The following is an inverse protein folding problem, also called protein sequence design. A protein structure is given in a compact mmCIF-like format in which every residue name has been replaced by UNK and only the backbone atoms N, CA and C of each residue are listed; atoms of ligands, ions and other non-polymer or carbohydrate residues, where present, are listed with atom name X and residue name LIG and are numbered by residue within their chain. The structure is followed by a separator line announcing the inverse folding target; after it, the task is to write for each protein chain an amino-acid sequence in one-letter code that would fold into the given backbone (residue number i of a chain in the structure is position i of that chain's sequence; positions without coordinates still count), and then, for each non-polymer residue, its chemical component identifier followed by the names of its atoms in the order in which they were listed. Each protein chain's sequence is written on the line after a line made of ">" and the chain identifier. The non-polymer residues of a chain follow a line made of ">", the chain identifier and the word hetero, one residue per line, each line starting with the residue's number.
data_IF_201824368170
#
_entry.id   IF_201824368170
#
_cell.length_a   1.000
_cell.length_b   1.000
_cell.length_c   1.000
_cell.angle_alpha   90.00
_cell.angle_beta   90.00
_cell.angle_gamma   90.00
#
_symmetry.space_group_name_H-M   'P 1'
#
loop_
_entity.id
_entity.type
_entity.pdbx_description
1 polymer ?
#
# COMPACT_ATOMS: atom_id res chain seq x y z
N UNK A 1 15.48 5.16 22.66
CA UNK A 1 14.92 4.57 21.33
C UNK A 1 15.95 3.64 20.25
N UNK A 2 17.15 3.78 20.46
CA UNK A 2 17.97 2.44 19.82
C UNK A 2 17.37 1.56 19.67
N UNK A 3 16.93 0.71 20.64
CA UNK A 3 16.48 -0.75 20.62
C UNK A 3 15.04 -0.93 19.69
N UNK A 4 14.90 0.23 19.35
CA UNK A 4 13.62 0.04 18.05
C UNK A 4 14.00 -0.27 16.66
N UNK A 5 15.11 -0.05 16.41
CA UNK A 5 15.70 0.46 15.27
C UNK A 5 15.81 -0.75 14.32
N UNK A 6 16.14 -2.26 15.25
CA UNK A 6 15.53 -3.25 14.40
C UNK A 6 14.53 -3.38 13.98
N UNK A 7 13.60 -3.26 14.89
CA UNK A 7 12.44 -3.54 14.50
C UNK A 7 11.89 -2.79 13.44
N UNK A 8 12.13 -1.52 13.40
CA UNK A 8 11.62 -0.81 12.42
C UNK A 8 12.10 -0.98 11.02
N UNK A 9 13.02 -1.11 11.12
CA UNK A 9 13.92 -1.65 9.79
C UNK A 9 13.00 -2.87 8.99
N UNK A 10 12.90 -4.25 10.03
CA UNK A 10 12.50 -5.05 9.49
C UNK A 10 10.89 -5.14 8.94
N UNK A 11 10.28 -4.35 9.72
CA UNK A 11 8.45 -3.85 9.52
C UNK A 11 8.93 -3.52 8.09
N UNK A 12 9.48 -2.19 7.89
CA UNK A 12 9.19 -0.82 6.36
C UNK A 12 10.41 -2.30 5.45
N UNK A 13 10.81 -3.36 5.80
CA UNK A 13 11.70 -4.38 4.71
C UNK A 13 10.30 -5.15 4.19
N UNK A 14 9.32 -5.70 5.60
CA UNK A 14 8.23 -6.49 5.05
C UNK A 14 7.42 -5.88 4.79
N UNK A 15 6.75 -4.96 4.98
CA UNK A 15 5.81 -3.91 4.19
C UNK A 15 6.29 -3.50 2.67
N UNK A 16 7.59 -3.44 2.78
CA UNK A 16 8.43 -3.19 0.60
C UNK A 16 8.03 -4.68 0.56
N UNK A 17 8.24 -5.83 0.74
CA UNK A 17 8.42 -6.81 0.01
C UNK A 17 6.96 -7.27 -0.14
N UNK A 18 5.84 -7.27 1.15
CA UNK A 18 4.50 -7.41 0.72
C UNK A 18 3.99 -6.38 -0.61
N UNK A 19 4.33 -5.10 -0.60
CA UNK A 19 3.77 -4.39 -1.33
C UNK A 19 4.45 -5.09 -2.68
N UNK A 20 5.38 -4.80 -3.32
CA UNK A 20 5.94 -5.54 -4.23
C UNK A 20 5.00 -6.18 -5.04
N UNK A 21 5.10 -7.85 -4.03
CA UNK A 21 4.12 -8.92 -4.27
C UNK A 21 2.60 -8.58 -4.83
N UNK A 22 2.17 -7.90 -3.56
CA UNK A 22 0.60 -7.44 -3.98
C UNK A 22 0.76 -6.94 -5.57
N UNK A 23 1.55 -5.33 -5.62
CA UNK A 23 1.26 -4.86 -7.11
C UNK A 23 1.58 -5.34 -8.22
N UNK A 24 3.13 -6.08 -8.50
CA UNK A 24 3.46 -6.79 -9.51
C UNK A 24 2.71 -8.13 -9.67
N UNK A 25 2.97 -9.16 -8.64
CA UNK A 25 2.74 -10.61 -9.13
C UNK A 25 1.77 -10.89 -8.81
N UNK A 26 0.58 -10.36 -7.79
CA UNK A 26 -0.81 -10.87 -6.75
C UNK A 26 -1.76 -10.04 -8.23
N UNK A 27 -1.48 -9.29 -8.92
CA UNK A 27 -3.01 -8.73 -9.61
C UNK A 27 -3.29 -9.56 -10.43
N UNK A 28 -4.71 -9.64 -10.64
CA UNK A 28 -5.43 -10.63 -11.57
C UNK A 28 -6.28 -9.53 -12.90
N UNK A 29 -5.95 -10.50 -13.69
CA UNK A 29 -7.30 -9.27 -14.54
C UNK A 29 -8.11 -8.34 -14.45
N UNK A 30 -9.29 -8.36 -13.66
CA UNK A 30 -9.65 -7.31 -12.77
C UNK A 30 -9.57 -6.77 -12.38
N UNK A 31 -8.40 -7.01 -11.20
CA UNK A 31 -7.79 -5.74 -10.79
C UNK A 31 -7.02 -4.90 -11.75
N UNK A 32 -6.73 -5.15 -12.99
CA UNK A 32 -6.13 -4.47 -13.69
C UNK A 32 -6.58 -3.62 -15.03
N UNK A 33 -7.97 -4.32 -15.28
CA UNK A 33 -9.05 -3.46 -16.04
C UNK A 33 -9.93 -2.73 -15.48
N UNK A 34 -10.41 -1.63 -16.48
CA UNK A 34 -11.40 -0.63 -15.88
C UNK A 34 -11.17 0.32 -14.91
N UNK A 35 -9.67 0.67 -14.77
CA UNK A 35 -9.17 1.13 -13.22
C UNK A 35 -9.98 2.44 -13.14
N UNK A 36 -10.14 3.69 -14.65
CA UNK A 36 -10.42 4.74 -14.58
C UNK A 36 -11.67 5.35 -14.18
N UNK A 37 -12.27 4.34 -13.77
CA UNK A 37 -13.68 4.57 -13.10
C UNK A 37 -13.68 4.34 -11.30
N UNK A 38 -14.12 5.22 -10.01
CA UNK A 38 -14.36 5.39 -9.07
C UNK A 38 -15.17 4.05 -7.91
N UNK A 39 -15.88 3.53 -8.59
CA UNK A 39 -16.59 2.18 -8.09
C UNK A 39 -15.88 0.87 -8.69
N UNK A 40 -14.86 1.13 -8.31
CA UNK A 40 -13.97 -0.18 -8.85
C UNK A 40 -13.68 -1.23 -8.35
N UNK A 41 -14.65 -3.09 -8.23
CA UNK A 41 -14.40 -3.73 -7.21
C UNK A 41 -13.01 -4.54 -7.43
N UNK A 42 -12.33 -4.39 -8.25
CA UNK A 42 -10.79 -5.25 -8.82
C UNK A 42 -10.03 -3.75 -7.77
N UNK A 43 -10.09 -2.84 -8.05
CA UNK A 43 -9.33 -2.19 -7.18
C UNK A 43 -9.68 -2.41 -5.30
N UNK A 44 -10.81 -2.62 -5.77
CA UNK A 44 -11.37 -2.86 -4.18
C UNK A 44 -10.62 -3.99 -3.51
N UNK A 45 -10.43 -5.08 -4.46
CA UNK A 45 -9.75 -6.20 -4.05
C UNK A 45 -8.39 -6.50 -4.08
N UNK A 46 -7.59 -5.38 -4.85
CA UNK A 46 -6.37 -5.08 -4.96
C UNK A 46 -5.95 -4.70 -3.47
N UNK A 47 -6.44 -3.37 -2.66
CA UNK A 47 -6.23 -2.75 -1.41
C UNK A 47 -6.57 -3.62 -0.57
N UNK A 48 -7.36 -4.59 -0.65
CA UNK A 48 -7.46 -5.81 0.11
C UNK A 48 -6.40 -7.03 0.36
N UNK A 49 -5.60 -7.38 -0.73
CA UNK A 49 -4.54 -7.91 -0.96
C UNK A 49 -3.25 -7.23 0.04
N UNK A 50 -3.24 -5.80 -0.05
CA UNK A 50 -2.23 -4.98 0.86
C UNK A 50 -2.79 -4.73 1.95
N UNK A 51 -3.84 -4.81 2.75
CA UNK A 51 -4.87 -4.83 3.99
C UNK A 51 -4.31 -5.97 4.59
N UNK A 52 -4.75 -7.70 3.79
CA UNK A 52 -4.31 -8.57 4.57
C UNK A 52 -2.47 -8.99 4.45
N UNK A 53 -2.06 -8.43 3.88
CA UNK A 53 -0.33 -8.58 3.48
C UNK A 53 0.52 -8.07 5.11
N UNK A 54 -0.60 -6.67 5.33
CA UNK A 54 -0.27 -6.16 6.58
C UNK A 54 -0.68 -6.44 7.81
N UNK A 55 -1.76 -6.87 7.75
CA UNK A 55 -2.29 -7.81 8.83
C UNK A 55 -1.40 -8.80 9.06
N UNK A 56 -0.70 -9.40 8.56
CA UNK A 56 -0.10 -10.86 8.49
C UNK A 56 1.43 -10.31 9.25
N UNK A 57 1.76 -9.19 8.65
CA UNK A 57 3.09 -8.38 9.36
C UNK A 57 2.96 -8.16 10.81
N UNK A 58 1.70 -6.97 10.94
CA UNK A 58 1.19 -6.54 12.35
C UNK A 58 1.16 -7.39 13.11
N UNK A 59 0.32 -8.62 13.01
CA UNK A 59 0.61 -10.06 13.58
C UNK A 59 1.20 -10.23 14.06
N UNK A 60 2.33 -10.67 13.33
CA UNK A 60 4.01 -11.28 13.54
C UNK A 60 4.96 -10.58 14.41
N UNK A 61 4.34 -8.93 15.02
CA UNK A 61 5.08 -8.03 15.17
C UNK A 61 3.91 -7.78 16.96
N UNK A 62 2.87 -8.44 17.03
CA UNK A 62 2.44 -8.88 18.55
C UNK A 62 1.39 -7.33 18.35
N UNK A 63 0.97 -6.76 17.10
CA UNK A 63 0.22 -5.59 17.61
C UNK A 63 -1.00 -6.31 18.00
N UNK A 64 -1.60 -5.35 18.79
CA UNK A 64 -3.55 -5.44 19.42
C UNK A 64 -4.08 -5.36 18.53
N UNK A 65 -5.58 -6.43 18.04
CA UNK A 65 -6.58 -6.56 17.13
C UNK A 65 -7.14 -5.04 16.61
N UNK A 66 -7.55 -4.51 17.64
CA UNK A 66 -8.05 -3.10 17.55
C UNK A 66 -7.01 -1.91 16.48
N UNK A 67 -5.89 -2.44 16.96
CA UNK A 67 -4.79 -1.15 16.20
C UNK A 67 -4.65 -1.55 14.91
N UNK A 68 -4.40 -2.91 15.07
CA UNK A 68 -4.23 -3.83 13.31
C UNK A 68 -5.65 -3.46 12.68
N UNK A 69 -6.55 -3.78 12.68
CA UNK A 69 -8.01 -3.85 12.02
C UNK A 69 -8.29 -1.96 11.98
N UNK A 70 -7.28 -1.20 12.85
CA UNK A 70 -7.94 0.47 12.40
C UNK A 70 -7.01 0.99 11.43
N UNK A 71 -5.06 0.35 11.18
CA UNK A 71 -4.72 0.69 10.29
C UNK A 71 -4.37 -0.03 9.36
N UNK A 72 -4.90 -1.41 9.02
CA UNK A 72 -5.58 -1.78 7.79
C UNK A 72 -6.86 -1.15 6.75
N UNK A 73 -7.35 -0.90 7.89
CA UNK A 73 -8.58 0.30 7.31
C UNK A 73 -8.40 1.08 6.59
N UNK A 74 -7.28 1.73 7.49
CA UNK A 74 -7.49 3.03 6.91
C UNK A 74 -5.88 3.11 5.60
N UNK A 75 -5.39 2.21 5.83
CA UNK A 75 -4.49 1.55 4.39
C UNK A 75 -4.88 1.28 3.29
N UNK A 76 -6.28 0.42 3.39
CA UNK A 76 -7.38 0.25 2.36
C UNK A 76 -7.63 0.92 1.84
N UNK A 77 -8.74 1.91 2.41
CA UNK A 77 -8.85 3.45 1.83
C UNK A 77 -7.89 4.45 1.08
N UNK A 78 -7.01 4.65 1.54
CA UNK A 78 -5.71 5.10 1.16
C UNK A 78 -5.19 4.56 -0.14
N UNK A 79 -5.21 3.49 -0.07
CA UNK A 79 -4.37 2.97 -1.16
C UNK A 79 -5.12 2.87 -2.33
N UNK A 80 -6.86 2.52 -2.16
CA UNK A 80 -7.50 2.74 -3.15
C UNK A 80 -7.87 3.89 -3.36
N UNK A 81 -7.60 5.06 -2.98
CA UNK A 81 -7.59 6.37 -3.50
C UNK A 81 -6.63 6.18 -4.42
N UNK A 82 -5.07 6.09 -3.81
CA UNK A 82 -4.14 6.43 -4.56
C UNK A 82 -3.95 5.80 -6.25
N UNK A 83 -4.27 4.47 -5.89
CA UNK A 83 -4.12 3.55 -7.28
C UNK A 83 -5.82 4.48 -7.80
N UNK A 84 -6.48 4.66 -7.66
CA UNK A 84 -7.53 5.16 -8.12
C UNK A 84 -6.95 6.68 -9.40
N UNK A 85 -6.33 7.66 -8.63
CA UNK A 85 -5.68 8.74 -8.85
C UNK A 85 -4.94 8.84 -10.00
N UNK A 86 -3.97 7.39 -9.61
CA UNK A 86 -2.77 7.11 -10.96
C UNK A 86 -3.30 6.46 -11.91
N UNK A 87 -4.61 5.66 -11.92
CA UNK A 87 -4.82 4.94 -12.84
C UNK A 87 -5.78 6.09 -13.92
N UNK A 88 -6.67 6.69 -13.02
CA UNK A 88 -7.59 7.77 -13.65
C UNK A 88 -6.41 8.96 -14.50
N UNK A 89 -5.67 9.14 -13.84
CA UNK A 89 -4.72 9.85 -14.50
C UNK A 89 -3.66 9.51 -15.68
N UNK A 90 -3.68 8.41 -15.32
CA UNK A 90 -2.48 7.18 -16.80
C UNK A 90 -4.08 7.45 -18.03
N UNK A 91 -5.08 7.11 -17.53
CA UNK A 91 -6.32 7.06 -18.44
C UNK A 91 -6.32 7.89 -19.67
N UNK A 92 -6.75 9.14 -18.68
CA UNK A 92 -6.96 10.54 -19.10
C UNK A 92 -5.84 11.11 -19.95
N UNK A 93 -4.83 10.58 -19.86
CA UNK A 93 -3.53 10.96 -20.62
C UNK A 93 -3.18 9.92 -21.89
N UNK A 94 -3.88 9.22 -21.84
CA UNK A 94 -3.44 7.84 -22.40
C UNK A 94 -2.24 7.56 -22.18
N UNK A 95 -1.32 7.32 -21.49
CA UNK A 95 0.00 7.31 -20.93
C UNK A 95 0.15 5.82 -21.04
N UNK A 96 1.36 5.50 -21.86
CA UNK A 96 2.03 4.60 -22.37
C UNK A 96 3.51 4.18 -21.78
N UNK A 97 3.96 2.71 -21.59
CA UNK A 97 5.59 3.17 -20.54
C UNK A 97 6.49 2.99 -21.53
N UNK A 98 6.16 3.65 -23.05
CA UNK A 98 7.53 4.09 -23.74
C UNK A 98 7.05 5.74 -23.22
N UNK A 99 6.07 6.39 -22.43
CA UNK A 99 6.23 7.87 -22.10
C UNK A 99 6.86 8.32 -20.67
N UNK A 100 7.56 9.47 -20.76
CA UNK A 100 8.28 9.59 -19.31
C UNK A 100 7.40 9.85 -18.18
N UNK A 101 6.31 10.43 -18.66
CA UNK A 101 5.20 10.62 -17.68
C UNK A 101 4.66 9.31 -16.94
N UNK A 102 4.43 8.20 -17.72
CA UNK A 102 4.11 7.21 -17.42
C UNK A 102 4.50 6.75 -16.01
N UNK A 103 6.38 6.89 -16.03
CA UNK A 103 7.41 6.74 -14.94
C UNK A 103 6.84 7.72 -13.79
N UNK A 104 6.69 9.14 -14.51
CA UNK A 104 6.32 10.28 -13.22
C UNK A 104 5.51 9.13 -12.48
N UNK A 105 4.06 8.99 -13.31
CA UNK A 105 2.73 8.54 -12.44
C UNK A 105 3.22 6.87 -11.41
N UNK A 106 3.80 5.87 -12.00
CA UNK A 106 3.98 5.01 -11.42
C UNK A 106 4.78 5.45 -10.11
N UNK A 107 5.82 6.15 -10.51
CA UNK A 107 7.25 6.38 -9.45
C UNK A 107 6.06 7.24 -8.40
N UNK A 108 4.86 8.06 -8.53
CA UNK A 108 4.16 8.78 -7.54
C UNK A 108 3.50 8.28 -6.50
N UNK A 109 3.28 6.96 -7.25
CA UNK A 109 2.03 5.86 -7.07
C UNK A 109 2.63 5.04 -5.78
N UNK A 110 4.13 4.73 -6.46
CA UNK A 110 4.72 3.86 -5.33
C UNK A 110 5.42 4.29 -4.21
N UNK A 111 5.89 5.99 -4.27
CA UNK A 111 6.24 6.48 -3.24
C UNK A 111 5.22 6.88 -2.06
N UNK A 112 4.16 7.21 -2.30
CA UNK A 112 2.66 7.52 -1.87
C UNK A 112 2.25 6.24 -1.21
N UNK A 113 2.61 5.20 -1.78
CA UNK A 113 2.16 3.64 -0.62
C UNK A 113 3.13 3.64 0.26
N UNK A 114 4.54 3.46 -0.12
CA UNK A 114 5.44 3.35 0.82
C UNK A 114 5.53 4.66 1.80
N UNK A 115 5.00 6.12 1.70
CA UNK A 115 4.87 6.85 2.80
C UNK A 115 3.61 6.80 3.71
N UNK A 116 3.01 5.68 3.53
CA UNK A 116 1.64 5.12 4.18
C UNK A 116 2.49 3.85 5.46
N UNK A 117 3.51 3.17 4.40
CA UNK A 117 4.05 2.25 5.08
C UNK A 117 4.47 2.94 6.53
N UNK A 118 5.39 3.87 6.08
CA UNK A 118 6.47 4.88 6.92
C UNK A 118 5.43 5.56 7.49
N UNK A 119 3.76 6.21 7.70
CA UNK A 119 3.05 5.91 8.66
C UNK A 119 2.56 5.26 9.50
N UNK A 120 2.63 3.90 8.89
CA UNK A 120 2.14 2.90 9.87
C UNK A 120 3.38 2.20 10.76
N UNK A 121 4.28 2.54 10.08
CA UNK A 121 5.80 2.04 11.32
C UNK A 121 5.59 3.22 12.35
N UNK A 122 5.53 4.37 12.04
CA UNK A 122 5.62 5.13 12.90
C UNK A 122 4.55 5.07 14.07
N UNK A 123 3.37 4.90 13.50
CA UNK A 123 2.33 4.69 14.66
C UNK A 123 2.50 3.41 15.65
N UNK A 124 3.07 2.33 14.89
CA UNK A 124 3.60 0.67 15.74
C UNK A 124 4.55 1.49 16.83
N UNK A 125 5.51 2.51 16.44
CA UNK A 125 6.63 3.00 17.08
C UNK A 125 6.36 3.76 18.73
N UNK A 126 4.96 4.86 18.18
CA UNK A 126 4.28 5.31 19.21
C UNK A 126 3.81 4.41 20.31
N UNK A 127 3.06 3.57 19.67
CA UNK A 127 1.97 2.55 19.99
C UNK A 127 3.08 1.45 21.32
N UNK A 128 3.95 0.71 20.51
CA UNK A 128 4.90 0.04 21.54
C UNK A 128 5.72 1.19 22.22
N UNK A 129 6.07 2.46 22.12
CA UNK A 129 6.87 3.32 23.05
C UNK A 129 5.90 3.83 24.45
N UNK A 130 4.38 3.51 24.31
CA UNK A 130 3.40 3.94 25.15
C UNK A 130 3.91 2.57 26.48
#
# INVERSE_FOLDING_TARGET
>A
MPEYVGSVLLLLCLFQIKHMFADFYMQTPKMLSGRGEYMHMGRAQHAAVHALGSILVLVWFGAPTAFILTLCALEWVVHFNIDYCKARFSEVKKLTPTMGMFWCAMGTDQALHHLTYLAMVWAWVEYVAT
#
